data_IF_155345897372
#
_entry.id   IF_155345897372
#
_cell.length_a   1.000
_cell.length_b   1.000
_cell.length_c   1.000
_cell.angle_alpha   90.00
_cell.angle_beta   90.00
_cell.angle_gamma   90.00
#
_symmetry.space_group_name_H-M   'P 1'
#
loop_
_entity.id
_entity.type
_entity.pdbx_description
1 polymer ?
#
# COMPACT_ATOMS: atom_id res chain seq x y z
N UNK A 1 10.95 -2.92 8.91
CA UNK A 1 10.48 -2.84 7.96
C UNK A 1 9.97 -4.11 7.72
N UNK A 2 9.98 -5.03 8.00
CA UNK A 2 8.95 -6.52 7.14
C UNK A 2 7.67 -6.40 7.96
N UNK A 3 7.50 -5.84 9.31
CA UNK A 3 6.00 -5.55 10.16
C UNK A 3 5.30 -4.27 8.81
N UNK A 4 5.98 -3.59 9.09
CA UNK A 4 5.27 -2.15 8.48
C UNK A 4 5.17 -2.09 6.87
N UNK A 5 5.94 -3.34 6.27
CA UNK A 5 5.63 -3.73 5.21
C UNK A 5 4.22 -4.37 4.73
N UNK A 6 4.22 -5.61 5.96
CA UNK A 6 2.77 -6.35 5.98
C UNK A 6 1.86 -5.60 6.37
N UNK A 7 1.76 -4.49 7.26
CA UNK A 7 0.69 -3.69 7.38
C UNK A 7 0.03 -2.80 6.37
N UNK A 8 1.29 -2.47 5.57
CA UNK A 8 0.86 -1.83 4.38
C UNK A 8 0.26 -2.58 3.29
N UNK A 9 0.78 -3.71 3.31
CA UNK A 9 0.55 -4.95 2.79
C UNK A 9 -1.12 -5.74 2.73
N UNK A 10 -1.51 -5.71 3.97
CA UNK A 10 -3.03 -5.92 4.52
C UNK A 10 -3.53 -5.05 4.28
N UNK A 11 -3.74 -3.65 4.51
CA UNK A 11 -4.60 -2.35 4.58
C UNK A 11 -4.76 -1.99 3.09
N UNK A 12 -3.84 -2.36 1.87
CA UNK A 12 -4.07 -2.18 0.22
C UNK A 12 -5.02 -3.14 -0.19
N UNK A 13 -4.95 -4.34 0.46
CA UNK A 13 -5.49 -5.55 0.25
C UNK A 13 -6.95 -5.26 0.62
N UNK A 14 -7.48 -5.08 2.01
CA UNK A 14 -8.48 -4.25 2.46
C UNK A 14 -9.50 -3.33 1.33
N UNK A 15 -8.34 -2.22 1.13
CA UNK A 15 -8.82 -1.22 0.51
C UNK A 15 -8.96 -1.71 -1.14
N UNK A 16 -8.55 -2.56 -1.32
CA UNK A 16 -8.77 -3.16 -2.74
C UNK A 16 -9.85 -4.31 -3.00
N UNK A 17 -10.48 -4.60 -1.89
CA UNK A 17 -11.44 -5.73 -1.60
C UNK A 17 -13.22 -4.30 -1.66
N UNK A 18 -13.04 -3.25 -0.36
CA UNK A 18 -13.82 -2.95 -0.39
C UNK A 18 -14.24 -1.61 -1.19
N UNK A 19 -13.37 -1.43 -2.33
CA UNK A 19 -13.14 0.10 -3.10
C UNK A 19 -13.69 -0.92 -4.38
N UNK A 20 -14.25 -2.20 -4.37
CA UNK A 20 -13.83 -3.27 -5.48
C UNK A 20 -15.10 -2.27 -6.62
N UNK A 21 -15.84 -1.63 -6.67
CA UNK A 21 -16.50 -0.70 -7.83
C UNK A 21 -15.89 0.43 -8.05
N UNK A 22 -15.13 1.24 -7.45
CA UNK A 22 -14.70 2.55 -7.62
C UNK A 22 -13.22 2.41 -8.15
N UNK A 23 -12.99 3.52 -9.07
CA UNK A 23 -11.86 3.29 -10.12
C UNK A 23 -11.00 3.60 -9.58
N UNK A 24 -9.50 2.60 -10.48
CA UNK A 24 -7.93 2.20 -9.64
C UNK A 24 -7.68 3.94 -8.77
N UNK A 25 -7.68 4.95 -9.86
CA UNK A 25 -7.32 5.73 -9.07
C UNK A 25 -7.62 6.67 -7.61
N UNK A 26 -8.68 6.63 -7.53
CA UNK A 26 -9.23 6.31 -5.73
C UNK A 26 -8.42 5.33 -5.05
N UNK A 27 -8.56 4.20 -5.59
CA UNK A 27 -7.55 2.72 -4.47
C UNK A 27 -6.44 3.44 -4.46
N UNK A 28 -5.43 3.80 -5.45
CA UNK A 28 -3.93 4.29 -5.21
C UNK A 28 -4.12 5.93 -4.26
N UNK A 29 -4.88 6.50 -4.57
CA UNK A 29 -4.82 7.69 -3.61
C UNK A 29 -5.12 7.05 -2.33
N UNK A 30 -6.20 6.74 -1.93
CA UNK A 30 -6.49 5.76 -0.73
C UNK A 30 -5.40 4.86 0.22
N UNK A 31 -4.67 4.21 -1.00
CA UNK A 31 -3.47 3.57 -0.36
C UNK A 31 -2.69 4.22 -0.07
N UNK A 32 -1.66 5.74 -1.35
CA UNK A 32 -1.06 6.07 -0.61
C UNK A 32 -0.56 6.92 -0.01
N UNK A 33 -2.21 7.66 0.51
CA UNK A 33 -1.97 8.55 1.70
C UNK A 33 -2.24 7.60 3.05
N UNK A 34 -2.76 6.40 3.03
CA UNK A 34 -2.47 5.75 3.99
C UNK A 34 -0.98 5.25 4.32
N UNK A 35 -0.46 4.89 3.72
CA UNK A 35 1.14 4.75 3.20
C UNK A 35 2.10 5.32 3.98
N UNK A 36 1.29 6.83 3.68
CA UNK A 36 2.23 7.83 3.73
C UNK A 36 2.38 8.58 5.41
N UNK A 37 0.69 7.89 5.88
CA UNK A 37 0.14 8.36 7.33
C UNK A 37 1.07 7.18 8.06
N UNK A 38 1.57 5.65 7.99
CA UNK A 38 2.18 4.85 8.48
C UNK A 38 3.05 5.56 8.97
N UNK A 39 3.98 5.91 7.46
CA UNK A 39 5.56 6.10 7.21
C UNK A 39 5.39 7.59 8.29
N UNK A 40 4.77 8.16 8.40
CA UNK A 40 4.64 9.49 9.58
C UNK A 40 4.89 8.97 10.93
N UNK A 41 3.65 7.96 11.05
CA UNK A 41 3.55 7.26 12.39
C UNK A 41 4.71 6.70 12.87
N UNK A 42 5.25 5.82 12.03
CA UNK A 42 6.17 4.77 11.99
C UNK A 42 7.61 5.69 12.56
N UNK A 43 8.08 6.90 11.45
CA UNK A 43 9.08 7.91 11.39
C UNK A 43 9.56 8.30 12.80
N UNK A 44 7.95 8.75 13.23
CA UNK A 44 7.56 9.69 14.95
C UNK A 44 8.23 8.62 16.02
N UNK A 45 7.47 7.77 15.73
CA UNK A 45 8.31 6.96 17.09
C UNK A 45 10.15 5.87 16.80
N UNK A 46 10.04 5.63 15.60
CA UNK A 46 11.43 5.20 15.58
C UNK A 46 12.65 6.15 15.38
N UNK A 47 12.43 7.87 14.93
CA UNK A 47 13.07 8.39 14.45
C UNK A 47 12.97 9.32 16.00
N UNK A 48 12.06 9.96 16.27
CA UNK A 48 11.59 10.88 17.28
C UNK A 48 11.83 10.39 18.73
N UNK A 49 11.30 9.45 19.38
CA UNK A 49 11.42 8.49 20.54
C UNK A 49 12.27 7.66 20.38
N UNK A 50 13.01 6.86 19.49
CA UNK A 50 14.20 5.94 19.63
C UNK A 50 15.32 6.52 18.97
N UNK A 51 15.35 7.46 18.28
CA UNK A 51 16.58 8.20 17.93
C UNK A 51 17.66 7.44 16.45
N UNK A 52 16.65 6.24 15.81
CA UNK A 52 17.39 5.23 15.36
C UNK A 52 17.41 6.00 13.94
N UNK A 53 17.47 7.33 13.39
CA UNK A 53 17.15 7.67 12.44
C UNK A 53 17.25 6.74 11.37
N UNK A 54 16.13 6.16 10.86
CA UNK A 54 15.69 5.29 9.65
C UNK A 54 14.64 5.84 9.01
N UNK A 55 14.84 6.13 7.67
CA UNK A 55 14.06 6.77 6.95
C UNK A 55 13.89 8.34 7.16
N UNK A 56 15.43 8.53 7.31
CA UNK A 56 15.44 10.05 7.42
C UNK A 56 15.43 10.50 5.99
N UNK A 57 14.30 11.57 5.93
CA UNK A 57 14.27 12.48 4.63
C UNK A 57 14.55 13.75 4.96
N UNK A 58 15.35 13.86 6.45
CA UNK A 58 15.64 15.42 6.34
C UNK A 58 16.54 16.47 5.35
N UNK A 59 16.96 16.01 4.11
CA UNK A 59 17.97 15.95 3.27
C UNK A 59 17.17 16.42 1.77
N UNK A 60 15.56 15.83 1.70
CA UNK A 60 14.90 16.10 0.58
C UNK A 60 13.58 17.09 0.96
N UNK A 61 13.77 18.02 0.32
CA UNK A 61 13.03 18.96 -0.36
C UNK A 61 11.30 19.43 0.20
N UNK A 62 10.92 20.24 0.80
CA UNK A 62 9.08 19.73 1.25
C UNK A 62 8.97 18.37 2.15
N UNK A 63 10.29 18.10 3.08
CA UNK A 63 10.31 17.22 3.87
C UNK A 63 8.96 17.69 4.93
N UNK A 64 8.37 16.72 5.68
CA UNK A 64 7.72 17.18 7.06
C UNK A 64 8.20 16.36 7.90
N UNK A 65 9.42 17.14 9.08
CA UNK A 65 9.71 16.91 10.18
C UNK A 65 10.95 15.83 9.53
N UNK A 66 11.41 15.58 8.77
CA UNK A 66 12.07 14.57 8.27
C UNK A 66 11.55 13.29 8.12
N UNK A 67 10.56 13.26 8.16
CA UNK A 67 9.78 12.20 8.47
C UNK A 67 9.01 11.27 7.25
N UNK A 68 8.38 12.14 6.36
CA UNK A 68 7.64 11.75 5.10
C UNK A 68 7.97 12.99 4.16
N UNK A 69 8.32 12.75 2.90
CA UNK A 69 7.73 13.83 1.86
C UNK A 69 6.72 13.51 0.56
N UNK A 70 6.50 14.70 0.14
CA UNK A 70 5.41 14.96 -1.11
C UNK A 70 5.77 13.68 -2.21
N UNK A 71 7.14 13.42 -2.49
CA UNK A 71 7.43 12.86 -3.64
C UNK A 71 7.48 11.77 -3.13
N UNK A 72 7.76 10.73 -2.05
CA UNK A 72 7.11 9.54 -1.46
C UNK A 72 6.25 9.05 -1.64
N UNK A 73 5.06 10.15 -1.34
CA UNK A 73 3.89 9.92 -1.63
C UNK A 73 3.10 9.85 -2.70
N UNK A 74 3.53 10.45 -3.79
CA UNK A 74 3.13 10.54 -5.18
C UNK A 74 3.87 9.10 -5.43
N UNK A 75 5.19 8.70 -5.23
CA UNK A 75 5.48 7.00 -5.26
C UNK A 75 4.75 5.96 -5.09
N UNK A 76 4.38 6.75 -3.69
CA UNK A 76 3.11 5.24 -3.35
C UNK A 76 2.44 5.48 -4.23
N UNK A 77 1.55 6.55 -4.55
CA UNK A 77 0.82 6.31 -5.45
C UNK A 77 1.11 5.78 -6.84
N UNK A 78 2.01 6.35 -7.89
CA UNK A 78 2.78 5.32 -8.63
C UNK A 78 2.63 3.90 -8.68
N UNK A 79 3.64 3.29 -7.32
CA UNK A 79 3.51 2.22 -6.75
C UNK A 79 2.48 1.15 -6.58
N UNK A 80 1.31 1.94 -6.20
CA UNK A 80 0.01 1.31 -5.71
C UNK A 80 -0.93 0.74 -7.32
N UNK A 81 -0.87 1.40 -8.18
CA UNK A 81 -1.51 1.24 -9.64
C UNK A 81 -0.75 -0.19 -9.96
N UNK A 82 0.63 -0.58 -10.11
CA UNK A 82 0.99 -1.99 -10.91
C UNK A 82 0.36 -3.27 -9.50
N UNK A 83 0.19 -2.76 -8.44
CA UNK A 83 -0.39 -3.68 -7.41
C UNK A 83 -1.41 -3.91 -7.06
N UNK A 84 -2.97 -2.88 -7.61
CA UNK A 84 -3.66 -3.13 -7.87
C UNK A 84 -3.81 -3.66 -8.92
N UNK A 85 -3.58 -3.69 -10.16
CA UNK A 85 -3.70 -4.24 -11.09
C UNK A 85 -3.71 -6.15 -10.92
N UNK A 86 -2.05 -6.15 -10.43
CA UNK A 86 -1.50 -7.44 -9.97
C UNK A 86 -2.80 -8.27 -9.14
N UNK A 87 -3.33 -7.46 -8.14
CA UNK A 87 -4.27 -7.75 -7.56
C UNK A 87 -5.54 -7.92 -8.10
N UNK A 88 -6.32 -7.19 -9.45
CA UNK A 88 -7.37 -7.50 -10.09
C UNK A 88 -6.77 -8.75 -10.84
N UNK A 89 -5.64 -8.71 -11.36
CA UNK A 89 -5.67 -9.99 -12.39
C UNK A 89 -5.82 -11.52 -11.30
N UNK A 90 -4.69 -11.85 -10.17
CA UNK A 90 -5.20 -12.72 -9.86
C UNK A 90 -6.10 -12.75 -8.73
N UNK A 91 -6.80 -12.52 -8.77
CA UNK A 91 -8.64 -12.26 -8.48
C UNK A 91 -9.44 -12.80 -9.21
N UNK A 92 -9.04 -12.39 -10.82
CA UNK A 92 -9.38 -12.86 -11.82
C UNK A 92 -8.95 -14.52 -11.81
N UNK A 93 -7.75 -14.71 -11.94
CA UNK A 93 -7.59 -15.85 -12.26
C UNK A 93 -8.09 -17.12 -10.81
N UNK A 94 -7.35 -16.70 -9.98
CA UNK A 94 -8.36 -17.63 -8.98
C UNK A 94 -10.11 -17.85 -8.73
N UNK A 95 -10.88 -16.79 -9.64
CA UNK A 95 -11.82 -17.39 -9.84
C UNK A 95 -12.04 -17.62 -10.69
N UNK A 96 -11.48 -17.54 -11.84
CA UNK A 96 -11.47 -19.10 -13.14
C UNK A 96 -11.33 -20.23 -12.38
N UNK A 97 -9.94 -20.40 -11.60
CA UNK A 97 -9.30 -21.95 -10.75
C UNK A 97 -10.81 -22.13 -10.35
N UNK A 98 -11.33 -21.30 -9.22
CA UNK A 98 -12.52 -21.78 -8.33
C UNK A 98 -13.62 -22.21 -8.99
N UNK A 99 -13.87 -21.78 -10.61
CA UNK A 99 -14.82 -21.83 -11.07
C UNK A 99 -14.55 -22.98 -12.18
N UNK A 100 -13.48 -23.52 -12.20
CA UNK A 100 -13.25 -24.92 -12.64
C UNK A 100 -14.12 -25.72 -12.22
N UNK A 101 -14.57 -26.84 -13.07
CA UNK A 101 -16.25 -27.93 -12.36
C UNK A 101 -15.76 -28.71 -11.99
N UNK A 102 -15.46 -28.84 -11.13
CA UNK A 102 -15.62 -29.62 -9.66
C UNK A 102 -16.98 -30.82 -10.20
N UNK A 103 -17.50 -30.05 -10.93
CA UNK A 103 -18.85 -31.49 -11.31
C UNK A 103 -19.15 -31.70 -12.54
N UNK A 104 -18.13 -33.25 -12.78
CA UNK A 104 -18.31 -34.10 -13.54
C UNK A 104 -18.09 -35.49 -13.27
N UNK A 105 -18.40 -36.02 -12.03
CA UNK A 105 -18.64 -36.49 -12.05
C UNK A 105 -20.07 -37.33 -11.69
N UNK A 106 -20.80 -37.31 -11.95
CA UNK A 106 -22.34 -38.04 -11.59
C UNK A 106 -22.44 -38.76 -12.70
#
# INVERSE_FOLDING_TARGET
MALTGGICFLFLYIIERGYNNEPLWKKCAAGSLFITNLELVVGFVVNILLGWAVWDYSDLTFNIAGQICPLYTVLWFVLCFPVSLVCTVLRRLYSQLGASPATSIR
#
